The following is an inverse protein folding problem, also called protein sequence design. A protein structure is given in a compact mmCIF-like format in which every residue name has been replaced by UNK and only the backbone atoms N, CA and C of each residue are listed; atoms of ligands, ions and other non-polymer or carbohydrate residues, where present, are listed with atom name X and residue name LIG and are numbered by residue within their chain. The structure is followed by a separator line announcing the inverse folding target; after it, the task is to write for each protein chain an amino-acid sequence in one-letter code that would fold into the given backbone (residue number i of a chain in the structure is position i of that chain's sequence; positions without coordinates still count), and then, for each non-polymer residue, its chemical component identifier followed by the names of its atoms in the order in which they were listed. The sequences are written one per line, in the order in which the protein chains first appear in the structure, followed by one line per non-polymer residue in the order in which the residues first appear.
data_IF_883741401993
#
_entry.id   IF_883741401993
#
_cell.length_a   1.000
_cell.length_b   1.000
_cell.length_c   1.000
_cell.angle_alpha   90.00
_cell.angle_beta   90.00
_cell.angle_gamma   90.00
#
_symmetry.space_group_name_H-M   'P 1'
#
loop_
_entity.id
_entity.type
_entity.pdbx_description
1 polymer ?
#
# COMPACT_ATOMS: atom_id res chain seq x y z
N UNK A 1 17.49 -11.36 9.84
CA UNK A 1 16.98 -10.72 9.06
C UNK A 1 15.44 -11.34 8.88
N UNK A 2 14.46 -10.20 9.00
CA UNK A 2 12.93 -10.34 9.11
C UNK A 2 12.14 -9.68 7.91
N UNK A 3 11.67 -10.68 6.93
CA UNK A 3 10.60 -10.05 6.06
C UNK A 3 9.51 -10.29 6.11
N UNK A 4 8.45 -9.37 6.59
CA UNK A 4 7.44 -8.72 6.70
C UNK A 4 6.29 -8.51 5.62
N UNK A 5 4.85 -9.02 5.79
CA UNK A 5 3.94 -8.28 4.93
C UNK A 5 2.74 -8.04 5.70
N UNK A 6 2.16 -6.69 5.41
CA UNK A 6 0.93 -6.20 6.54
C UNK A 6 -0.10 -5.18 5.45
N UNK A 7 -1.52 -6.03 5.63
CA UNK A 7 -2.28 -5.30 4.85
C UNK A 7 -2.70 -4.13 6.00
N UNK A 8 -2.33 -2.95 5.74
CA UNK A 8 -2.66 -1.39 6.90
C UNK A 8 -4.50 -1.09 6.72
N UNK A 9 -5.15 -1.71 5.88
CA UNK A 9 -6.79 -1.36 5.52
C UNK A 9 -6.59 0.43 5.91
N UNK A 10 -5.47 1.10 4.91
CA UNK A 10 -5.85 2.53 4.78
C UNK A 10 -5.44 3.70 6.21
N UNK A 11 -4.98 2.08 7.38
CA UNK A 11 -4.48 2.89 8.57
C UNK A 11 -6.00 3.03 9.31
N UNK A 12 -6.85 2.25 9.21
CA UNK A 12 -8.24 1.68 9.79
C UNK A 12 -8.03 0.79 10.36
N UNK A 13 -8.33 0.84 12.19
CA UNK A 13 -8.58 -0.11 12.69
C UNK A 13 -9.90 -0.71 12.65
N UNK A 14 -9.76 -2.66 12.85
CA UNK A 14 -11.16 -3.12 12.60
C UNK A 14 -12.04 -3.04 13.75
N UNK A 15 -11.35 -2.54 14.82
CA UNK A 15 -12.32 -2.37 16.14
C UNK A 15 -12.74 -1.48 16.31
N UNK A 16 -12.15 -0.43 15.86
CA UNK A 16 -13.13 0.80 16.08
C UNK A 16 -13.28 1.29 14.66
N UNK A 17 -13.24 1.43 13.84
CA UNK A 17 -13.43 1.49 12.53
C UNK A 17 -12.77 3.17 12.25
N UNK A 18 -11.58 3.51 12.73
CA UNK A 18 -10.86 4.92 13.36
C UNK A 18 -9.73 4.64 12.65
N UNK A 19 -9.26 5.58 11.75
CA UNK A 19 -8.01 5.82 10.98
C UNK A 19 -7.15 6.56 12.62
N UNK A 20 -5.47 6.04 12.61
CA UNK A 20 -4.92 6.74 13.66
C UNK A 20 -3.64 6.00 12.98
N UNK A 21 -3.19 7.29 12.99
CA UNK A 21 -1.16 7.36 12.34
C UNK A 21 -0.44 6.68 13.16
N UNK A 22 -0.49 7.16 14.54
CA UNK A 22 0.38 6.57 15.46
C UNK A 22 -0.04 5.21 16.00
N UNK A 23 -0.77 4.81 15.59
CA UNK A 23 -1.50 3.26 16.39
C UNK A 23 -1.05 2.50 15.23
N UNK A 24 -1.04 3.01 13.84
CA UNK A 24 -0.19 2.78 12.61
C UNK A 24 1.11 2.64 12.52
N UNK A 25 2.01 3.49 13.15
CA UNK A 25 3.38 3.54 13.44
C UNK A 25 3.83 2.69 14.77
N UNK A 26 2.93 2.89 15.39
CA UNK A 26 3.16 1.81 16.94
C UNK A 26 2.79 -0.12 16.02
N UNK A 27 2.01 -0.12 15.58
CA UNK A 27 2.04 -1.93 15.01
C UNK A 27 2.40 -1.86 14.13
N UNK A 28 3.54 -0.88 12.71
CA UNK A 28 4.66 -1.25 12.46
C UNK A 28 6.24 -1.28 12.68
N UNK A 29 5.82 -0.71 14.00
CA UNK A 29 7.42 -0.66 14.71
C UNK A 29 7.31 -2.10 15.39
N UNK A 30 5.89 -2.54 16.53
CA UNK A 30 6.18 -3.98 16.84
C UNK A 30 6.55 -5.11 15.91
N UNK A 31 6.06 -5.05 14.22
CA UNK A 31 7.18 -6.14 13.40
C UNK A 31 8.18 -6.21 13.57
N UNK A 32 8.98 -5.46 13.79
CA UNK A 32 10.59 -5.22 13.54
C UNK A 32 10.88 -5.66 12.45
N UNK A 33 10.60 -5.35 11.32
CA UNK A 33 11.14 -6.34 10.21
C UNK A 33 12.13 -5.34 9.67
N UNK A 34 13.16 -6.05 8.96
CA UNK A 34 14.16 -5.34 8.18
C UNK A 34 13.51 -4.64 6.88
N UNK A 35 12.43 -5.76 6.02
CA UNK A 35 11.88 -5.38 4.67
C UNK A 35 10.58 -5.65 4.94
N UNK A 36 9.51 -4.59 4.83
CA UNK A 36 8.24 -4.58 4.95
C UNK A 36 7.32 -4.46 3.93
N UNK A 37 6.54 -5.25 3.31
CA UNK A 37 5.84 -4.93 2.19
C UNK A 37 4.40 -4.42 2.97
N UNK A 38 3.98 -3.54 2.36
CA UNK A 38 2.30 -3.08 3.00
C UNK A 38 1.14 -3.03 1.80
N UNK A 39 0.08 -3.31 2.35
CA UNK A 39 -1.12 -3.11 1.05
C UNK A 39 -2.00 -2.32 1.23
N UNK A 40 -2.95 -2.11 1.03
CA UNK A 40 -4.25 -0.71 0.96
C UNK A 40 -3.56 0.40 1.69
N UNK A 41 -2.16 1.01 0.58
CA UNK A 41 -1.80 2.03 1.45
C UNK A 41 -2.88 3.15 0.84
N UNK A 42 -3.28 3.85 1.86
CA UNK A 42 -3.47 5.54 1.09
C UNK A 42 -2.15 6.45 1.42
N UNK A 43 -2.29 7.43 0.06
CA UNK A 43 -1.38 8.77 0.17
C UNK A 43 -2.03 10.15 -0.11
N UNK A 44 -2.42 10.83 0.72
CA UNK A 44 -3.03 12.27 0.50
C UNK A 44 -4.59 12.12 0.45
N UNK A 45 -5.09 10.72 0.75
CA UNK A 45 -6.51 10.64 0.87
C UNK A 45 -7.47 11.19 2.17
N UNK A 46 -8.81 11.85 2.08
CA UNK A 46 -8.94 12.59 2.90
C UNK A 46 -9.38 11.44 3.89
N UNK A 47 -9.81 10.31 3.22
CA UNK A 47 -10.22 9.13 4.65
C UNK A 47 -9.03 9.04 5.55
N UNK A 48 -8.06 8.47 5.37
CA UNK A 48 -6.71 8.65 6.19
C UNK A 48 -6.25 9.88 6.78
N UNK A 49 -7.00 11.03 6.44
CA UNK A 49 -6.51 12.02 7.51
C UNK A 49 -5.29 12.66 6.03
N UNK A 50 -5.10 12.84 5.09
CA UNK A 50 -4.35 13.40 4.46
C UNK A 50 -2.91 12.86 4.58
N UNK A 51 -2.73 12.00 5.63
CA UNK A 51 -1.65 11.33 5.80
C UNK A 51 -0.94 10.22 4.49
N UNK A 52 0.57 10.81 4.50
CA UNK A 52 1.45 9.41 3.70
C UNK A 52 1.27 8.27 4.63
N UNK A 53 0.87 7.70 4.87
CA UNK A 53 1.21 6.03 5.49
C UNK A 53 2.02 5.65 4.83
N UNK A 54 3.03 5.72 4.06
CA UNK A 54 4.29 5.20 3.87
C UNK A 54 5.19 6.13 4.09
N UNK A 55 4.99 7.25 4.07
CA UNK A 55 6.41 7.89 5.42
C UNK A 55 6.16 7.64 6.93
N UNK A 56 4.81 7.36 7.57
CA UNK A 56 4.59 7.13 8.31
C UNK A 56 4.89 5.69 8.77
N UNK A 57 5.04 5.05 8.15
CA UNK A 57 5.24 3.42 8.42
C UNK A 57 6.94 3.52 8.09
N UNK A 58 7.60 4.25 7.25
CA UNK A 58 8.89 4.34 7.68
C UNK A 58 9.47 4.68 8.06
N UNK A 59 9.26 5.76 8.94
CA UNK A 59 9.54 6.64 9.94
C UNK A 59 9.56 5.36 11.05
N UNK A 60 8.29 4.99 11.27
CA UNK A 60 7.98 3.89 12.36
C UNK A 60 9.26 2.75 12.54
N UNK A 61 9.39 2.06 11.09
CA UNK A 61 10.37 1.29 10.96
C UNK A 61 11.86 1.55 10.93
N UNK A 62 12.11 3.23 10.94
CA UNK A 62 13.59 3.30 10.85
C UNK A 62 13.58 3.19 9.88
N UNK A 63 13.49 2.81 8.43
CA UNK A 63 13.22 2.19 6.88
C UNK A 63 13.54 3.91 5.86
N UNK A 64 15.14 3.81 5.91
CA UNK A 64 15.52 5.27 4.83
C UNK A 64 15.38 4.24 3.31
N UNK A 65 14.99 3.53 3.10
CA UNK A 65 14.80 3.08 1.62
C UNK A 65 12.99 2.75 1.42
N UNK A 66 12.54 3.60 1.00
CA UNK A 66 10.52 3.11 1.00
C UNK A 66 9.87 3.78 -0.39
N UNK A 67 9.24 2.66 -1.17
CA UNK A 67 8.74 3.53 -2.19
C UNK A 67 7.26 3.01 -2.04
N UNK A 68 6.24 4.10 -2.20
CA UNK A 68 4.86 4.25 -2.80
C UNK A 68 4.70 3.66 -4.29
N UNK A 69 3.84 2.77 -4.49
CA UNK A 69 3.11 2.77 -5.87
C UNK A 69 1.76 2.89 -6.04
N UNK A 70 1.57 3.78 -6.53
CA UNK A 70 -0.29 3.85 -6.52
C UNK A 70 -0.43 2.74 -7.67
N UNK A 71 -1.68 1.90 -7.20
CA UNK A 71 -2.84 1.57 -7.97
C UNK A 71 -3.51 2.35 -8.83
N UNK A 72 -4.35 2.95 -8.22
CA UNK A 72 -5.54 3.83 -7.88
C UNK A 72 -5.32 5.34 -7.61
N UNK A 73 -5.67 6.45 -8.82
CA UNK A 73 -5.60 7.68 -7.84
C UNK A 73 -6.95 8.26 -8.26
N UNK A 74 -6.91 9.25 -7.15
CA UNK A 74 -8.44 10.02 -7.18
C UNK A 74 -8.68 9.69 -5.74
N UNK A 75 -9.87 9.88 -5.69
CA UNK A 75 -11.09 9.24 -3.85
C UNK A 75 -11.92 8.58 -4.68
N UNK A 76 -12.09 7.41 -3.29
CA UNK A 76 -13.41 6.98 -3.52
C UNK A 76 -14.50 7.21 -3.26
N UNK A 77 -15.19 6.95 -4.43
CA UNK A 77 -17.01 7.30 -4.34
C UNK A 77 -16.89 8.54 -5.38
N UNK A 78 -15.79 9.22 -5.63
CA UNK A 78 -15.76 10.54 -6.62
C UNK A 78 -14.79 9.56 -8.01
N UNK A 79 -14.13 10.55 -7.99
CA UNK A 79 -13.01 10.17 -10.00
C UNK A 79 -11.97 8.79 -8.70
N UNK A 80 -12.10 7.47 -9.70
CA UNK A 80 -11.58 6.72 -8.73
C UNK A 80 -10.78 5.95 -9.95
N UNK A 81 -9.85 6.22 -10.66
CA UNK A 81 -8.69 5.57 -12.13
C UNK A 81 -7.73 5.08 -11.75
N UNK A 82 -7.19 3.88 -12.75
CA UNK A 82 -6.20 3.18 -12.72
C UNK A 82 -4.69 4.74 -12.81
N UNK A 83 -4.07 4.40 -11.66
CA UNK A 83 -2.46 5.21 -11.49
C UNK A 83 -1.62 5.04 -12.54
N UNK A 84 -1.09 5.64 -13.35
CA UNK A 84 -0.28 5.73 -14.80
C UNK A 84 0.80 5.43 -13.83
N UNK A 85 1.39 6.65 -12.92
CA UNK A 85 2.89 6.50 -12.52
C UNK A 85 3.26 8.02 -12.67
N UNK A 86 2.23 9.04 -12.98
CA UNK A 86 2.98 10.17 -13.99
C UNK A 86 1.57 11.93 -12.71
N UNK A 87 1.17 10.91 -11.82
CA UNK A 87 -0.06 11.85 -11.17
C UNK A 87 0.95 12.83 -10.50
N UNK A 88 0.12 14.21 -10.58
CA UNK A 88 0.46 15.52 -9.72
C UNK A 88 0.47 15.07 -8.49
N UNK A 89 1.59 15.93 -7.71
CA UNK A 89 2.70 15.86 -6.52
C UNK A 89 0.71 16.16 -5.80
N UNK A 90 0.83 15.48 -4.65
CA UNK A 90 -0.35 15.33 -3.18
C UNK A 90 -1.47 15.51 -4.09
N UNK A 91 -1.40 14.10 -5.51
CA UNK A 91 -2.73 13.79 -5.81
C UNK A 91 -3.48 12.87 -4.98
N UNK A 92 -4.24 12.62 -4.05
CA UNK A 92 -5.16 11.68 -3.81
C UNK A 92 -4.80 10.34 -4.46
N UNK A 93 -4.34 8.90 -3.79
CA UNK A 93 -3.95 7.47 -4.30
C UNK A 93 -3.78 6.51 -3.51
N UNK A 94 -4.05 5.32 -3.71
CA UNK A 94 -4.21 4.18 -3.12
C UNK A 94 -3.46 3.19 -3.83
N UNK A 95 -2.95 2.47 -3.10
CA UNK A 95 -1.79 1.23 -3.83
C UNK A 95 -0.58 0.60 -2.66
N UNK A 96 0.07 0.56 -3.02
CA UNK A 96 1.30 -0.64 -2.25
C UNK A 96 2.29 -0.12 -1.94
N UNK A 97 3.15 -0.11 -0.69
CA UNK A 97 4.67 0.23 -0.46
C UNK A 97 5.29 -0.98 -0.28
N UNK A 98 6.89 -0.73 -0.32
CA UNK A 98 7.72 -1.70 -0.16
C UNK A 98 8.65 -0.60 0.74
N UNK A 99 9.23 -1.40 2.20
CA UNK A 99 9.82 -0.33 3.05
C UNK A 99 11.27 -1.31 3.36
N UNK A 100 12.44 -0.55 3.17
CA UNK A 100 13.74 -1.46 3.45
C UNK A 100 14.75 -0.61 4.61
N UNK A 101 15.47 -1.32 5.00
CA UNK A 101 16.23 -0.65 5.89
C UNK A 101 18.09 -0.86 5.32
N UNK A 102 17.57 -1.93 4.64
CA UNK A 102 18.85 -2.31 3.98
C UNK A 102 18.81 -1.73 2.51
N UNK A 103 20.02 -1.21 1.67
CA UNK A 103 20.01 -0.02 1.00
C UNK A 103 19.55 -0.89 -0.52
N UNK A 104 18.73 0.12 -1.25
CA UNK A 104 18.20 -0.36 -2.28
C UNK A 104 18.82 -0.26 -3.72
N UNK A 105 19.34 -1.11 -4.48
CA UNK A 105 19.90 -1.09 -5.57
C UNK A 105 19.22 -0.99 -6.76
N UNK A 106 17.83 -1.28 -6.59
CA UNK A 106 17.10 -0.99 -8.12
C UNK A 106 15.81 -1.38 -7.87
N UNK A 107 14.80 -0.48 -8.49
CA UNK A 107 13.00 -0.70 -7.94
C UNK A 107 12.73 -1.09 -9.24
N UNK A 108 11.75 -1.66 -9.52
CA UNK A 108 10.87 -2.57 -10.17
C UNK A 108 9.48 -2.66 -10.41
N UNK A 109 8.60 -1.32 -10.94
CA UNK A 109 7.48 -1.64 -10.92
C UNK A 109 6.95 -2.61 -11.88
N UNK A 110 5.45 -3.03 -11.92
CA UNK A 110 4.66 -4.14 -12.47
C UNK A 110 3.80 -3.37 -12.37
N UNK A 111 2.74 -2.84 -13.82
CA UNK A 111 1.36 -2.53 -13.35
C UNK A 111 0.79 -3.46 -14.55
N UNK A 112 -0.26 -4.28 -13.81
CA UNK A 112 -1.89 -5.35 -13.82
C UNK A 112 -2.99 -4.59 -14.31
N UNK A 113 -2.94 -4.61 -15.54
CA UNK A 113 -4.13 -4.06 -15.94
C UNK A 113 -5.43 -4.92 -15.33
N UNK A 114 -6.95 -4.36 -14.93
CA UNK A 114 -8.06 -5.08 -14.99
C UNK A 114 -8.47 -5.81 -15.70
N UNK A 115 -8.53 -7.00 -15.28
CA UNK A 115 -9.63 -8.21 -16.41
C UNK A 115 -10.95 -7.40 -16.58
N UNK A 116 -11.39 -7.07 -17.32
CA UNK A 116 -12.64 -6.85 -18.77
C UNK A 116 -13.53 -7.26 -18.25
N UNK A 117 -13.47 -8.44 -17.25
CA UNK A 117 -14.88 -9.27 -16.96
C UNK A 117 -15.29 -8.59 -15.58
N UNK A 118 -16.67 -8.41 -15.44
CA UNK A 118 -17.41 -8.25 -13.70
C UNK A 118 -17.92 -9.70 -13.31
N UNK A 119 -17.22 -9.91 -12.09
CA UNK A 119 -17.91 -11.08 -11.81
C UNK A 119 -18.88 -11.06 -10.34
N UNK A 120 -19.98 -11.86 -10.77
CA UNK A 120 -20.51 -11.53 -9.59
C UNK A 120 -20.34 -12.33 -8.38
N UNK A 121 -20.15 -11.53 -7.03
CA UNK A 121 -19.69 -11.43 -6.24
C UNK A 121 -20.96 -12.05 -4.94
N UNK A 122 -21.29 -12.24 -4.18
CA UNK A 122 -22.08 -12.16 -3.09
C UNK A 122 -22.17 -10.89 -1.98
N UNK A 123 -22.12 -10.14 -1.62
CA UNK A 123 -22.03 -9.23 -0.44
C UNK A 123 -22.63 -9.79 0.91
N UNK A 124 -21.65 -9.84 1.76
CA UNK A 124 -22.32 -10.62 2.92
C UNK A 124 -22.87 -9.25 3.69
N UNK A 125 -22.65 -8.19 3.47
CA UNK A 125 -22.93 -7.24 4.57
C UNK A 125 -24.34 -6.64 3.81
N UNK A 126 -24.87 -6.66 2.42
CA UNK A 126 -25.98 -6.13 2.23
C UNK A 126 -26.92 -7.48 1.78
N UNK A 127 -26.36 -8.63 2.14
CA UNK A 127 -26.96 -9.56 1.82
C UNK A 127 -27.69 -9.99 0.42
N UNK A 128 -27.05 -9.12 -0.46
CA UNK A 128 -27.17 -9.30 -2.49
C UNK A 128 -26.01 -9.79 -2.90
N UNK A 129 -26.60 -10.07 -4.19
CA UNK A 129 -25.19 -10.15 -5.47
C UNK A 129 -25.38 -8.80 -5.60
N UNK A 130 -23.69 -9.01 -6.11
CA UNK A 130 -23.36 -7.45 -6.69
C UNK A 130 -22.55 -8.10 -7.79
N UNK A 131 -22.37 -7.17 -9.35
CA UNK A 131 -21.00 -7.66 -10.14
C UNK A 131 -19.92 -6.15 -9.68
N UNK A 132 -18.83 -7.23 -9.36
CA UNK A 132 -17.37 -6.25 -9.10
C UNK A 132 -16.93 -6.40 -10.44
N UNK A 133 -16.29 -5.05 -10.59
CA UNK A 133 -15.40 -4.69 -11.18
C UNK A 133 -14.02 -4.89 -10.56
N UNK A 134 -13.24 -5.75 -11.90
CA UNK A 134 -11.72 -5.79 -11.19
C UNK A 134 -10.91 -4.70 -10.84
N UNK A 135 -10.26 -4.27 -10.05
CA UNK A 135 -9.82 -2.89 -10.65
C UNK A 135 -8.10 -3.24 -10.77
N UNK A 136 -7.28 -1.90 -10.92
CA UNK A 136 -5.99 -2.21 -11.63
C UNK A 136 -5.10 -2.62 -9.99
N UNK A 137 -4.00 -3.14 -10.52
CA UNK A 137 -3.00 -4.22 -9.30
C UNK A 137 -1.39 -3.04 -9.35
N UNK A 138 -0.50 -3.48 -8.66
CA UNK A 138 0.05 -3.08 -8.94
C UNK A 138 1.15 -4.02 -7.93
N UNK A 139 2.32 -4.30 -8.57
CA UNK A 139 3.36 -4.85 -8.09
C UNK A 139 4.75 -4.34 -7.63
N UNK A 140 5.50 -4.31 -6.98
CA UNK A 140 6.98 -3.63 -6.89
C UNK A 140 7.81 -4.51 -6.38
N UNK A 141 8.92 -4.72 -6.65
CA UNK A 141 10.04 -4.98 -5.99
C UNK A 141 11.77 -4.39 -6.13
N UNK A 142 11.80 -5.15 -5.54
CA UNK A 142 13.55 -4.17 -4.97
C UNK A 142 14.65 -5.40 -5.03
N UNK A 143 15.93 -5.13 -5.86
CA UNK A 143 16.73 -5.47 -5.51
C UNK A 143 17.73 -4.69 -4.06
N UNK A 144 17.82 -5.58 -3.00
CA UNK A 144 18.30 -5.47 -2.00
C UNK A 144 19.76 -5.67 -1.47
N UNK A 145 20.34 -4.68 -0.87
CA UNK A 145 21.90 -5.10 -0.52
C UNK A 145 22.21 -5.51 1.29
N UNK A 146 21.71 -6.38 1.37
CA UNK A 146 21.64 -6.98 2.64
C UNK A 146 22.69 -7.89 3.16
N UNK A 147 22.88 -8.10 4.66
CA UNK A 147 23.97 -8.76 5.35
C UNK A 147 24.13 -10.35 4.28
N UNK A 148 23.95 -10.97 3.49
CA UNK A 148 24.18 -11.98 3.08
C UNK A 148 24.30 -11.80 1.37
N UNK A 149 24.45 -10.68 1.21
CA UNK A 149 24.76 -10.53 -0.32
C UNK A 149 23.53 -9.89 -0.58
N UNK A 150 23.14 -9.67 -2.08
CA UNK A 150 22.20 -9.15 -3.16
C UNK A 150 21.27 -9.94 -3.23
N UNK A 151 20.05 -9.77 -2.39
CA UNK A 151 18.86 -10.61 -2.47
C UNK A 151 17.53 -9.89 -3.72
N UNK A 152 16.58 -10.28 -4.13
CA UNK A 152 14.94 -9.56 -4.45
C UNK A 152 14.07 -10.17 -3.68
N UNK A 153 13.10 -9.03 -3.12
CA UNK A 153 12.25 -8.91 -2.66
C UNK A 153 10.81 -8.70 -3.56
#
# INVERSE_FOLDING_TARGET
MRIGTFNILHGRSPDDGRVDVDRLATAVKSLDCDVLGLQEVDRDQPRSLGADLTAVAADAMGAPEHQFVAALSGTPGGTWMAATGDEQPGSASYGIALLSRYPVVSWRVVRLPPLRASVPLWSTYTRRPFLARDEPRVAVAAVLDGPFGQFTV
#
